data_IF_901227525498
#
_entry.id   IF_901227525498
#
_cell.length_a   1.000
_cell.length_b   1.000
_cell.length_c   1.000
_cell.angle_alpha   90.00
_cell.angle_beta   90.00
_cell.angle_gamma   90.00
#
_symmetry.space_group_name_H-M   'P 1'
#
loop_
_entity.id
_entity.type
_entity.pdbx_description
1 polymer ?
#
# COMPACT_ATOMS: atom_id res chain seq x y z
N UNK A 1 18.40 -25.56 12.49
CA UNK A 1 17.68 -25.05 11.12
C UNK A 1 18.82 -24.43 10.12
N UNK A 2 18.21 -24.76 8.62
CA UNK A 2 19.37 -24.82 7.67
C UNK A 2 19.03 -23.52 6.59
N UNK A 3 19.55 -22.93 5.93
CA UNK A 3 19.40 -21.78 5.54
C UNK A 3 18.05 -21.84 4.13
N UNK A 4 17.63 -22.69 4.14
CA UNK A 4 16.78 -23.29 3.37
C UNK A 4 15.25 -22.69 4.34
N UNK A 5 15.09 -23.63 5.73
CA UNK A 5 14.40 -23.25 6.64
C UNK A 5 14.00 -22.10 7.20
N UNK A 6 15.36 -21.35 7.10
CA UNK A 6 14.85 -19.61 7.49
C UNK A 6 14.43 -19.13 6.06
N UNK A 7 15.02 -19.48 5.18
CA UNK A 7 14.09 -19.00 3.95
C UNK A 7 12.76 -18.71 3.80
N UNK A 8 12.01 -19.99 4.35
CA UNK A 8 10.88 -20.23 4.14
C UNK A 8 10.25 -19.48 5.53
N UNK A 9 10.70 -19.75 6.35
CA UNK A 9 10.22 -19.18 7.72
C UNK A 9 10.36 -17.66 7.48
N UNK A 10 10.99 -16.57 6.60
CA UNK A 10 11.10 -15.71 6.20
C UNK A 10 10.06 -14.95 5.17
N UNK A 11 9.49 -16.19 4.31
CA UNK A 11 9.04 -16.10 3.22
C UNK A 11 7.37 -16.21 3.88
N UNK A 12 7.10 -17.06 4.75
CA UNK A 12 6.07 -17.36 5.45
C UNK A 12 5.47 -15.79 6.35
N UNK A 13 6.48 -15.64 7.03
CA UNK A 13 6.50 -14.07 7.79
C UNK A 13 6.07 -13.31 6.88
N UNK A 14 6.83 -12.78 5.95
CA UNK A 14 6.40 -11.65 4.95
C UNK A 14 5.01 -11.94 3.99
N UNK A 15 4.69 -13.20 4.43
CA UNK A 15 3.12 -13.58 3.86
C UNK A 15 2.34 -13.16 4.90
N UNK A 16 2.31 -13.25 6.37
CA UNK A 16 1.54 -12.91 6.94
C UNK A 16 1.41 -11.51 7.44
N UNK A 17 2.36 -11.09 7.35
CA UNK A 17 2.75 -9.51 7.39
C UNK A 17 1.87 -8.83 6.09
N UNK A 18 1.73 -9.31 5.02
CA UNK A 18 1.66 -8.55 3.81
C UNK A 18 -0.20 -8.72 3.68
N UNK A 19 -0.91 -10.02 4.55
CA UNK A 19 -1.86 -10.15 4.40
C UNK A 19 -2.56 -9.82 5.68
N UNK A 20 -1.89 -9.16 6.90
CA UNK A 20 -2.38 -8.49 7.75
C UNK A 20 -2.81 -6.95 7.40
N UNK A 21 -1.03 -6.44 6.82
CA UNK A 21 -1.75 -5.11 6.29
C UNK A 21 -2.39 -5.00 5.03
N UNK A 22 -2.64 -6.03 4.19
CA UNK A 22 -3.58 -5.25 2.93
C UNK A 22 -4.84 -5.44 3.43
N UNK A 23 -5.57 -6.25 5.07
CA UNK A 23 -6.94 -5.91 5.39
C UNK A 23 -6.71 -5.06 6.11
N UNK A 24 -5.86 -4.31 6.47
CA UNK A 24 -6.34 -2.96 7.54
C UNK A 24 -5.93 -1.52 6.67
N UNK A 25 -5.32 -1.84 5.56
CA UNK A 25 -5.30 -0.86 4.55
C UNK A 25 -6.81 -1.04 3.82
N UNK A 26 -7.24 -2.13 3.34
CA UNK A 26 -8.19 -2.48 2.60
C UNK A 26 -9.14 -1.35 3.01
N UNK A 27 -9.84 -1.61 4.83
CA UNK A 27 -10.69 -0.94 5.55
C UNK A 27 -10.56 0.59 5.67
N UNK A 28 -8.88 1.01 5.65
CA UNK A 28 -8.84 2.30 5.71
C UNK A 28 -8.98 3.13 4.37
N UNK A 29 -8.75 2.43 3.40
CA UNK A 29 -8.41 3.27 2.01
C UNK A 29 -10.03 3.09 1.29
N UNK A 30 -11.04 2.13 1.84
CA UNK A 30 -12.34 1.75 1.56
C UNK A 30 -11.76 1.07 0.14
N UNK A 31 -11.15 0.34 -0.07
CA UNK A 31 -10.38 -0.58 -1.30
C UNK A 31 -10.59 -2.10 -0.79
N UNK A 32 -10.52 -2.99 -2.11
CA UNK A 32 -10.47 -4.05 -1.70
C UNK A 32 -9.14 -4.79 -1.53
N UNK A 33 -8.87 -5.88 -0.35
CA UNK A 33 -7.90 -6.43 0.07
C UNK A 33 -6.97 -6.84 -1.46
N UNK A 34 -7.59 -6.82 -2.53
CA UNK A 34 -6.45 -7.44 -3.97
C UNK A 34 -6.13 -6.27 -4.33
N UNK A 35 -6.85 -5.03 -4.55
CA UNK A 35 -6.49 -3.84 -4.96
C UNK A 35 -4.88 -3.35 -4.15
N UNK A 36 -5.21 -3.64 -2.72
CA UNK A 36 -4.22 -3.04 -2.36
C UNK A 36 -3.11 -4.12 -2.02
N UNK A 37 -3.16 -5.37 -2.68
CA UNK A 37 -2.17 -6.18 -2.67
C UNK A 37 -1.52 -6.41 -3.79
N UNK A 38 -2.36 -5.74 -4.67
CA UNK A 38 -1.65 -5.32 -6.50
C UNK A 38 -1.08 -4.45 -6.51
N UNK A 39 -1.08 -3.39 -5.82
CA UNK A 39 -0.48 -1.98 -5.55
C UNK A 39 0.83 -2.38 -4.91
N UNK A 40 0.63 -3.63 -3.55
CA UNK A 40 2.37 -3.61 -3.33
C UNK A 40 3.12 -4.34 -4.13
N UNK A 41 2.63 -5.64 -4.89
CA UNK A 41 3.24 -6.42 -5.57
C UNK A 41 3.66 -5.23 -6.81
N UNK A 42 2.78 -4.29 -7.30
CA UNK A 42 3.83 -3.20 -8.41
C UNK A 42 4.51 -2.37 -7.49
N UNK A 43 4.19 -1.68 -6.66
CA UNK A 43 5.03 -0.78 -5.97
C UNK A 43 6.33 -1.22 -5.02
N UNK A 44 7.49 -0.48 -5.81
CA UNK A 44 8.67 -0.22 -5.38
C UNK A 44 9.20 0.12 -3.93
N UNK A 45 7.87 0.64 -3.00
CA UNK A 45 7.94 1.27 -2.30
C UNK A 45 7.80 0.30 -1.01
N UNK A 46 8.42 0.49 0.36
CA UNK A 46 8.00 -0.01 1.56
C UNK A 46 6.65 0.14 2.15
N UNK A 47 6.23 -1.01 2.78
CA UNK A 47 4.99 -0.87 3.73
C UNK A 47 4.13 0.64 4.29
N UNK A 48 5.57 1.34 5.09
CA UNK A 48 5.42 2.46 5.74
C UNK A 48 5.02 3.71 4.38
N UNK A 49 6.26 3.58 3.46
CA UNK A 49 5.34 4.60 3.05
C UNK A 49 3.78 4.61 1.99
N UNK A 50 3.80 3.17 1.95
CA UNK A 50 2.28 2.74 0.97
C UNK A 50 1.16 3.09 2.27
N UNK A 51 1.45 2.90 3.66
CA UNK A 51 0.51 3.18 4.52
C UNK A 51 0.01 4.91 4.74
N UNK A 52 0.99 5.51 4.87
CA UNK A 52 1.44 7.53 4.52
C UNK A 52 0.42 7.46 3.18
N UNK A 53 0.44 7.00 2.13
CA UNK A 53 -0.24 7.33 0.90
C UNK A 53 -1.91 6.68 1.07
N UNK A 54 -2.19 5.96 1.84
CA UNK A 54 -3.29 5.35 2.03
C UNK A 54 -3.98 6.42 3.23
N UNK A 55 -3.36 6.80 4.18
CA UNK A 55 -4.44 7.62 4.91
C UNK A 55 -4.20 9.14 4.12
N UNK A 56 -3.39 9.57 3.52
CA UNK A 56 -4.13 10.91 2.16
C UNK A 56 -5.01 10.11 1.62
N UNK A 57 -4.94 9.12 1.02
CA UNK A 57 -6.52 8.57 0.08
C UNK A 57 -7.32 8.56 0.60
N UNK A 58 -7.56 8.14 2.13
CA UNK A 58 -8.89 7.48 2.48
C UNK A 58 -9.40 9.00 3.06
N UNK A 59 -8.73 9.91 3.44
CA UNK A 59 -9.11 11.53 4.16
C UNK A 59 -10.30 11.66 3.54
N UNK A 60 -11.21 11.56 3.67
CA UNK A 60 -12.82 12.11 3.53
C UNK A 60 -12.68 13.76 3.50
N UNK A 61 -11.99 14.30 4.01
CA UNK A 61 -12.03 15.74 4.69
C UNK A 61 -10.92 16.77 3.34
N UNK A 62 -10.01 15.94 2.69
CA UNK A 62 -9.58 16.82 1.64
C UNK A 62 -10.29 16.54 -0.23
N UNK A 63 -9.89 17.21 -0.72
CA UNK A 63 -10.51 17.42 -2.05
C UNK A 63 -9.51 16.75 -2.65
N UNK A 64 -9.78 15.65 -4.24
CA UNK A 64 -9.08 15.39 -4.84
C UNK A 64 -7.86 16.43 -5.00
N UNK A 65 -7.89 17.44 -5.08
CA UNK A 65 -7.03 18.49 -5.27
C UNK A 65 -5.76 18.24 -4.53
N UNK A 66 -6.31 18.45 -3.07
CA UNK A 66 -5.57 18.07 -1.82
C UNK A 66 -4.91 17.04 -1.68
N UNK A 67 -5.11 15.75 -1.95
CA UNK A 67 -4.69 14.24 -2.09
C UNK A 67 -4.04 14.51 -3.24
N UNK A 68 -4.06 14.83 -4.56
CA UNK A 68 -2.86 14.67 -5.38
C UNK A 68 -1.93 15.77 -5.28
N UNK A 69 -1.96 16.97 -4.09
CA UNK A 69 -0.68 17.39 -4.04
C UNK A 69 -0.02 16.42 -2.78
N UNK A 70 -0.44 16.20 -2.19
CA UNK A 70 0.03 15.39 -0.70
C UNK A 70 0.82 14.24 -1.27
N UNK A 71 0.22 13.83 -2.67
CA UNK A 71 0.92 12.36 -2.58
C UNK A 71 2.17 13.16 -3.41
N UNK A 72 2.40 14.22 -4.35
CA UNK A 72 3.16 14.79 -5.18
C UNK A 72 4.77 15.11 -3.86
N UNK A 73 4.29 15.29 -2.90
CA UNK A 73 4.48 15.82 -1.79
C UNK A 73 5.70 14.38 -1.14
N UNK A 74 5.10 13.26 -0.66
CA UNK A 74 5.59 12.35 -0.80
C UNK A 74 6.59 11.92 -2.06
N UNK A 75 7.94 11.39 -0.77
CA UNK A 75 9.23 11.35 -2.04
C UNK A 75 8.90 9.95 -2.65
N UNK A 76 8.98 9.50 -3.86
CA UNK A 76 9.01 8.36 -4.75
C UNK A 76 7.45 7.74 -5.35
N UNK A 77 6.82 8.79 -4.98
CA UNK A 77 5.28 8.58 -5.76
C UNK A 77 4.78 8.45 -6.98
N UNK A 78 5.23 9.09 -8.44
CA UNK A 78 4.51 9.37 -8.75
C UNK A 78 3.72 8.28 -9.86
N UNK A 79 4.17 7.12 -9.75
CA UNK A 79 3.98 5.80 -10.57
C UNK A 79 3.07 5.11 -9.94
N UNK A 80 3.39 5.59 -8.47
CA UNK A 80 2.27 4.49 -7.21
C UNK A 80 1.01 4.90 -7.21
N UNK A 81 1.31 6.16 -6.97
CA UNK A 81 -0.29 7.30 -6.51
C UNK A 81 -1.14 7.31 -8.12
N UNK A 82 -0.57 7.19 -8.76
CA UNK A 82 -1.56 6.96 -10.52
C UNK A 82 -2.64 5.80 -10.73
N UNK A 83 -1.58 4.68 -10.14
CA UNK A 83 -2.15 3.09 -10.26
C UNK A 83 -3.33 3.58 -9.17
N UNK A 84 -3.13 3.57 -7.85
CA UNK A 84 -4.12 3.77 -7.14
C UNK A 84 -5.77 5.18 -7.28
N UNK A 85 -5.13 6.32 -7.92
CA UNK A 85 -6.02 6.76 -7.96
C UNK A 85 -7.14 6.43 -8.92
N UNK A 86 -6.41 5.96 -10.28
CA UNK A 86 -7.08 5.17 -11.11
C UNK A 86 -8.34 3.88 -10.94
N UNK A 87 -7.91 3.25 -9.24
CA UNK A 87 -8.99 2.42 -8.70
C UNK A 87 -9.85 3.04 -7.90
N UNK A 88 -9.81 4.20 -7.90
CA UNK A 88 -11.14 4.61 -6.30
C UNK A 88 -12.29 5.26 -7.09
N UNK A 89 -13.02 4.47 -8.63
CA UNK A 89 -13.92 4.89 -9.26
C UNK A 89 -15.51 4.16 -8.25
#
# INVERSE_FOLDING_TARGET
MDNTEWAALRAKANQIANDQFSSEASDIAGLTKKQVSDVLAEAAVSKETLADLMVVVSDATKTNQQKADAIKNINGFAEVAASLIGKLA
#
